data_IF_689110444083
#
_entry.id   IF_689110444083
#
_cell.length_a   1.000
_cell.length_b   1.000
_cell.length_c   1.000
_cell.angle_alpha   90.00
_cell.angle_beta   90.00
_cell.angle_gamma   90.00
#
_symmetry.space_group_name_H-M   'P 1'
#
loop_
_entity.id
_entity.type
_entity.pdbx_description
1 polymer ?
#
# COMPACT_ATOMS: atom_id res chain seq x y z
N UNK A 1 12.52 29.74 3.90
CA UNK A 1 11.60 29.15 5.23
C UNK A 1 12.34 28.14 6.24
N UNK A 2 12.10 28.02 6.91
CA UNK A 2 12.41 27.16 8.06
C UNK A 2 12.14 25.61 7.84
N UNK A 3 12.84 25.08 8.02
CA UNK A 3 12.83 23.31 8.06
C UNK A 3 12.92 22.78 9.36
N UNK A 4 11.82 22.30 10.22
CA UNK A 4 11.69 21.76 11.44
C UNK A 4 11.89 20.61 11.77
N UNK A 5 12.31 19.91 12.25
CA UNK A 5 12.13 18.45 12.72
C UNK A 5 10.89 18.10 13.34
N UNK A 6 10.04 16.84 12.83
CA UNK A 6 8.81 16.46 13.00
C UNK A 6 9.01 15.95 14.83
N UNK A 7 9.89 15.61 14.60
CA UNK A 7 10.13 14.67 15.65
C UNK A 7 10.36 15.32 17.61
N UNK A 8 11.56 16.40 16.89
CA UNK A 8 12.20 16.93 18.17
C UNK A 8 12.02 18.54 18.11
N UNK A 9 11.47 18.99 17.13
CA UNK A 9 10.71 20.27 16.73
C UNK A 9 12.61 21.57 16.78
N UNK A 10 13.53 20.47 16.84
CA UNK A 10 14.58 21.42 16.25
C UNK A 10 14.90 22.03 14.84
N UNK A 11 15.60 23.55 14.70
CA UNK A 11 15.30 23.76 13.34
C UNK A 11 16.58 22.81 12.41
N UNK A 12 16.20 22.51 11.65
CA UNK A 12 17.15 21.59 10.76
C UNK A 12 18.04 22.52 9.44
N UNK A 13 17.43 23.57 9.01
CA UNK A 13 17.75 24.22 7.85
C UNK A 13 16.93 25.63 7.32
N UNK A 14 17.21 26.54 6.61
CA UNK A 14 16.47 27.63 6.22
C UNK A 14 16.95 26.89 4.90
N UNK A 15 15.82 27.22 3.69
CA UNK A 15 15.36 27.33 2.62
C UNK A 15 14.88 28.27 2.20
N UNK A 16 15.45 28.77 0.67
CA UNK A 16 14.56 29.89 -0.27
C UNK A 16 12.99 29.26 -0.93
N UNK A 17 12.17 30.34 -0.64
CA UNK A 17 10.72 29.13 -0.94
C UNK A 17 10.76 29.14 -1.90
N UNK A 18 11.48 29.29 -3.21
CA UNK A 18 10.96 29.20 -4.88
C UNK A 18 11.21 28.28 -5.55
N UNK A 19 11.72 27.26 -4.52
CA UNK A 19 12.33 25.86 -4.98
C UNK A 19 11.33 24.99 -5.16
N UNK A 20 10.22 24.34 -3.83
CA UNK A 20 9.83 24.00 -3.80
C UNK A 20 8.66 23.91 -2.82
N UNK A 21 7.36 23.33 -3.02
CA UNK A 21 6.30 23.11 -2.55
C UNK A 21 6.31 21.99 -1.36
N UNK A 22 7.19 21.77 -1.00
CA UNK A 22 7.57 20.53 0.27
C UNK A 22 6.75 20.67 1.50
N UNK A 23 6.73 19.61 2.41
CA UNK A 23 6.38 20.15 3.90
C UNK A 23 7.59 20.72 4.81
N UNK A 24 7.31 21.72 5.32
CA UNK A 24 8.07 22.05 6.32
C UNK A 24 8.80 21.75 7.35
N UNK A 25 8.43 20.77 7.34
CA UNK A 25 8.94 19.32 8.58
C UNK A 25 10.18 18.57 7.92
N UNK A 26 10.59 17.86 8.57
CA UNK A 26 11.98 16.99 8.18
C UNK A 26 12.18 16.08 8.97
N UNK A 27 13.33 15.59 9.04
CA UNK A 27 14.06 14.50 10.42
C UNK A 27 15.53 15.31 10.44
N UNK A 28 15.61 15.52 11.92
CA UNK A 28 17.19 15.53 12.10
C UNK A 28 18.17 14.80 12.26
N UNK A 29 19.09 14.61 11.62
CA UNK A 29 20.46 13.66 12.04
C UNK A 29 20.46 12.62 13.31
N UNK A 30 20.15 13.53 14.29
CA UNK A 30 19.96 12.70 15.82
C UNK A 30 18.74 11.87 16.15
N UNK A 31 17.67 12.61 15.14
CA UNK A 31 16.19 12.02 15.63
C UNK A 31 16.37 10.88 14.38
N UNK A 32 16.92 11.12 13.23
CA UNK A 32 17.05 9.91 12.62
C UNK A 32 17.86 8.76 12.73
N UNK A 33 19.15 8.87 13.47
CA UNK A 33 19.67 7.78 13.69
C UNK A 33 18.80 7.03 15.35
N UNK A 34 18.62 8.15 16.00
CA UNK A 34 17.44 7.60 16.80
C UNK A 34 16.31 6.07 16.90
N UNK A 35 15.66 6.64 15.21
CA UNK A 35 14.54 6.33 14.90
C UNK A 35 14.84 4.91 14.22
N UNK A 36 16.05 4.81 13.16
CA UNK A 36 17.13 4.39 12.64
C UNK A 36 17.65 2.81 13.77
N UNK A 37 17.73 3.37 15.00
CA UNK A 37 18.51 2.14 15.73
C UNK A 37 16.77 1.59 16.25
N UNK A 38 16.10 2.25 16.75
CA UNK A 38 14.70 1.68 17.38
C UNK A 38 14.09 1.05 16.40
N UNK A 39 14.00 1.13 15.00
CA UNK A 39 13.44 -0.19 14.11
C UNK A 39 14.62 -1.04 13.55
N UNK A 40 15.84 -1.23 14.02
CA UNK A 40 16.90 -2.03 13.51
C UNK A 40 16.08 -3.43 14.24
N UNK A 41 16.00 -4.48 13.14
CA UNK A 41 15.42 -5.45 13.35
C UNK A 41 14.14 -5.91 12.86
N UNK A 42 13.50 -4.53 13.26
CA UNK A 42 11.85 -4.78 12.53
C UNK A 42 11.76 -4.69 11.47
N UNK A 43 10.41 -6.09 11.09
CA UNK A 43 10.56 -6.15 9.95
C UNK A 43 9.54 -5.56 9.20
N UNK A 44 9.05 -5.53 8.06
CA UNK A 44 8.56 -4.11 7.46
C UNK A 44 7.04 -4.59 7.70
N UNK A 45 7.21 -5.41 7.57
CA UNK A 45 5.28 -6.49 8.37
C UNK A 45 4.90 -5.83 9.94
N UNK A 46 5.74 -5.80 10.74
CA UNK A 46 5.65 -5.43 11.97
C UNK A 46 5.62 -4.13 11.82
N UNK A 47 6.17 -3.15 11.38
CA UNK A 47 6.21 -1.83 11.00
C UNK A 47 4.65 -1.55 10.65
N UNK A 48 4.16 -1.76 9.46
CA UNK A 48 2.92 -1.98 9.27
C UNK A 48 1.91 -2.75 10.05
N UNK A 49 1.95 -3.28 10.93
CA UNK A 49 0.92 -3.98 11.81
C UNK A 49 0.29 -2.97 12.76
N UNK A 50 1.06 -1.83 12.93
CA UNK A 50 0.92 -0.62 14.30
C UNK A 50 0.00 0.27 13.76
N UNK A 51 -0.24 0.14 11.91
CA UNK A 51 -1.17 0.86 11.43
C UNK A 51 -2.57 0.28 11.74
N UNK A 52 -3.87 1.54 12.12
CA UNK A 52 -4.95 0.99 12.22
C UNK A 52 -5.97 1.10 10.28
N UNK A 53 -5.37 0.77 9.60
CA UNK A 53 -5.47 0.92 8.30
C UNK A 53 -5.29 0.20 7.24
N UNK A 54 -6.22 -1.33 6.66
CA UNK A 54 -5.31 -2.01 5.53
C UNK A 54 -4.21 -2.11 4.67
N UNK A 55 -3.75 -2.32 4.82
CA UNK A 55 -2.03 -2.27 4.45
C UNK A 55 -1.44 -3.30 3.73
N UNK A 56 -1.32 -3.33 2.05
CA UNK A 56 -0.55 -3.97 1.17
C UNK A 56 0.84 -3.15 1.02
N UNK A 57 1.77 -3.86 0.57
CA UNK A 57 2.77 -3.21 0.31
C UNK A 57 3.07 -4.21 -1.17
N UNK A 58 3.50 -4.19 -2.09
CA UNK A 58 3.41 -4.37 -3.62
C UNK A 58 5.20 -3.68 -4.32
N UNK A 59 5.83 -5.01 -5.11
CA UNK A 59 6.87 -4.28 -6.09
C UNK A 59 6.26 -3.49 -7.22
N UNK A 60 7.06 -3.65 -8.36
CA UNK A 60 6.67 -3.04 -9.50
C UNK A 60 5.98 -3.94 -10.45
N UNK A 61 6.32 -5.24 -10.02
CA UNK A 61 5.27 -6.09 -10.76
C UNK A 61 4.02 -6.52 -9.96
N UNK A 62 3.52 -6.05 -8.68
CA UNK A 62 2.36 -5.75 -8.28
C UNK A 62 2.62 -7.25 -7.36
N UNK A 63 3.39 -7.51 -6.81
CA UNK A 63 3.88 -8.75 -5.79
C UNK A 63 3.86 -8.32 -4.63
N UNK A 64 3.09 -9.18 -3.98
CA UNK A 64 2.88 -8.79 -2.11
C UNK A 64 4.65 -9.35 -1.81
N UNK A 65 4.87 -8.15 -1.17
CA UNK A 65 6.29 -7.75 -0.30
C UNK A 65 6.27 -7.82 1.38
N UNK A 66 4.88 -7.19 1.62
CA UNK A 66 4.13 -7.01 2.87
C UNK A 66 2.89 -6.82 3.08
N UNK A 67 2.10 -7.30 4.16
CA UNK A 67 0.49 -7.15 4.29
C UNK A 67 0.67 -6.79 6.12
N UNK A 68 -0.26 -5.79 6.54
CA UNK A 68 -0.70 -5.90 7.98
C UNK A 68 -2.11 -6.96 8.17
N UNK A 69 -2.23 -7.43 9.43
CA UNK A 69 -3.22 -7.99 9.82
C UNK A 69 -4.55 -7.67 9.34
N UNK A 70 -4.93 -6.57 8.96
CA UNK A 70 -5.86 -5.78 8.52
C UNK A 70 -6.29 -6.63 7.06
N UNK A 71 -4.83 -6.14 6.25
CA UNK A 71 -4.86 -6.30 4.89
C UNK A 71 -5.43 -8.09 4.58
N UNK A 72 -4.74 -8.65 5.50
CA UNK A 72 -4.64 -9.92 5.03
C UNK A 72 -6.19 -10.33 5.50
N UNK A 73 -7.11 -10.10 6.36
CA UNK A 73 -8.08 -10.18 6.89
C UNK A 73 -9.24 -9.96 5.82
N UNK A 74 -9.02 -8.53 5.03
CA UNK A 74 -9.45 -8.13 3.84
C UNK A 74 -9.67 -9.21 2.52
N UNK A 75 -8.42 -9.66 1.91
CA UNK A 75 -8.24 -10.37 1.11
C UNK A 75 -8.72 -11.74 1.64
N UNK A 76 -8.92 -12.34 2.71
CA UNK A 76 -9.01 -13.69 3.25
C UNK A 76 -8.03 -14.48 2.99
N UNK A 77 -6.46 -13.92 3.37
CA UNK A 77 -5.39 -14.83 3.44
C UNK A 77 -5.27 -15.33 4.86
N UNK A 78 -4.44 -16.82 4.59
CA UNK A 78 -4.52 -17.67 5.73
C UNK A 78 -3.38 -16.57 6.74
N UNK A 79 -3.44 -17.46 8.04
CA UNK A 79 -2.61 -16.91 9.00
C UNK A 79 -0.73 -17.08 9.03
N UNK A 80 -0.34 -17.49 7.79
CA UNK A 80 0.86 -17.89 7.53
C UNK A 80 1.40 -17.03 6.13
N UNK A 81 1.97 -15.86 6.83
CA UNK A 81 2.51 -14.50 5.73
C UNK A 81 3.36 -15.39 4.42
N UNK A 82 4.12 -16.50 4.70
CA UNK A 82 4.86 -17.48 3.92
C UNK A 82 4.02 -17.67 2.91
N UNK A 83 2.71 -18.21 2.92
CA UNK A 83 1.73 -18.81 2.20
C UNK A 83 1.52 -17.24 0.70
N UNK A 84 1.41 -16.13 0.76
CA UNK A 84 1.38 -15.44 -0.41
C UNK A 84 2.00 -14.60 -0.26
N UNK A 85 3.45 -14.47 0.04
CA UNK A 85 4.72 -13.12 -0.34
C UNK A 85 4.54 -14.05 -1.52
N UNK A 86 5.41 -12.73 -2.42
CA UNK A 86 5.91 -12.67 -3.79
C UNK A 86 4.73 -13.47 -4.73
N UNK A 87 3.64 -13.58 -4.16
CA UNK A 87 2.02 -13.68 -5.19
C UNK A 87 1.56 -12.49 -5.91
N UNK A 88 1.34 -12.70 -6.97
CA UNK A 88 0.45 -11.44 -7.55
C UNK A 88 -0.73 -11.07 -6.54
N UNK A 89 -0.72 -9.47 -6.73
CA UNK A 89 -2.07 -9.34 -5.85
C UNK A 89 -3.70 -9.75 -6.29
N UNK A 90 -3.59 -10.04 -7.35
CA UNK A 90 -4.97 -10.89 -7.94
C UNK A 90 -4.75 -12.05 -7.31
N UNK A 91 -4.13 -12.94 -7.69
CA UNK A 91 -4.05 -14.39 -6.83
C UNK A 91 -4.38 -14.02 -5.06
N UNK A 92 -3.76 -12.95 -4.50
CA UNK A 92 -3.99 -12.91 -2.97
C UNK A 92 -5.29 -12.92 -2.75
N UNK A 93 -5.74 -11.52 -3.64
CA UNK A 93 -7.02 -10.80 -3.70
C UNK A 93 -8.27 -12.24 -4.32
N UNK A 94 -7.95 -13.13 -4.57
CA UNK A 94 -8.68 -13.93 -5.03
C UNK A 94 -9.58 -13.86 -6.37
N UNK A 95 -9.03 -12.86 -7.49
CA UNK A 95 -9.35 -12.13 -8.29
C UNK A 95 -10.03 -13.48 -9.55
N UNK A 96 -11.35 -13.36 -10.41
CA UNK A 96 -11.75 -14.14 -11.10
C UNK A 96 -10.93 -14.27 -12.53
N UNK A 97 -9.81 -13.49 -12.53
CA UNK A 97 -8.93 -13.45 -13.80
C UNK A 97 -7.76 -14.09 -13.45
N UNK A 98 -7.50 -14.02 -11.79
CA UNK A 98 -6.25 -14.47 -11.86
C UNK A 98 -5.86 -15.86 -12.15
N UNK A 99 -6.57 -16.70 -12.03
CA UNK A 99 -7.18 -17.67 -12.50
C UNK A 99 -6.87 -18.56 -14.37
N UNK A 100 -6.91 -17.41 -14.87
CA UNK A 100 -6.76 -17.76 -16.43
C UNK A 100 -5.12 -18.32 -16.63
N UNK A 101 -4.80 -18.45 -17.88
CA UNK A 101 -3.53 -19.26 -18.39
C UNK A 101 -2.37 -18.46 -18.03
N UNK A 102 -2.83 -17.26 -19.05
CA UNK A 102 -1.90 -16.02 -18.60
C UNK A 102 -1.35 -15.16 -17.27
N UNK A 103 -2.62 -15.61 -16.47
CA UNK A 103 -2.11 -15.44 -14.93
C UNK A 103 -2.45 -13.51 -14.56
N UNK A 104 -2.57 -13.24 -13.38
CA UNK A 104 -2.62 -11.76 -12.85
C UNK A 104 -1.80 -10.75 -13.52
N UNK A 105 -2.54 -9.83 -14.26
CA UNK A 105 -1.01 -8.23 -14.43
C UNK A 105 -1.56 -8.73 -16.04
N UNK A 106 -1.70 -10.24 -16.83
CA UNK A 106 -1.53 -10.38 -17.96
C UNK A 106 -2.25 -10.91 -18.98
N UNK A 107 -3.79 -11.04 -18.63
CA UNK A 107 -4.90 -10.92 -19.32
C UNK A 107 -5.43 -9.22 -19.82
N UNK A 108 -6.11 -9.72 -21.03
CA UNK A 108 -6.71 -8.91 -20.93
C UNK A 108 -7.95 -8.24 -20.22
N UNK A 109 -8.04 -8.26 -19.32
CA UNK A 109 -9.23 -7.95 -18.10
C UNK A 109 -8.01 -6.98 -17.42
N UNK A 110 -6.75 -7.11 -17.78
CA UNK A 110 -5.59 -6.53 -16.54
C UNK A 110 -5.46 -5.28 -17.08
N UNK A 111 -5.55 -4.88 -18.46
CA UNK A 111 -5.77 -3.67 -19.08
C UNK A 111 -6.21 -2.68 -18.13
N UNK A 112 -7.79 -2.99 -17.91
CA UNK A 112 -8.84 -1.98 -17.39
C UNK A 112 -8.86 -2.05 -15.58
N UNK A 113 -7.40 -2.97 -15.58
CA UNK A 113 -7.57 -2.78 -14.10
C UNK A 113 -6.83 -1.67 -13.35
N UNK A 114 -8.33 -1.44 -12.25
CA UNK A 114 -7.58 -0.05 -11.50
C UNK A 114 -6.35 -0.03 -10.69
N UNK A 115 -6.04 -1.35 -9.70
CA UNK A 115 -5.22 -1.74 -9.18
C UNK A 115 -3.81 -1.33 -9.74
N UNK A 116 -3.61 -2.45 -10.72
CA UNK A 116 -2.62 -2.66 -11.70
C UNK A 116 -2.24 -1.05 -12.20
N UNK A 117 -3.14 -0.10 -12.40
CA UNK A 117 -2.92 0.88 -13.54
C UNK A 117 -2.45 1.96 -12.31
N UNK A 118 -3.17 1.73 -11.37
CA UNK A 118 -2.52 2.98 -9.87
C UNK A 118 -0.69 2.31 -9.29
N UNK A 119 -1.40 1.36 -9.03
CA UNK A 119 1.02 0.94 -9.02
C UNK A 119 1.41 1.23 -9.74
N UNK A 120 1.51 1.45 -11.34
CA UNK A 120 2.06 1.66 -12.48
C UNK A 120 2.33 3.46 -12.18
N UNK A 121 0.88 3.95 -12.16
CA UNK A 121 1.18 5.58 -12.19
C UNK A 121 1.62 6.12 -11.28
N UNK A 122 1.71 5.46 -9.86
CA UNK A 122 2.47 5.89 -8.74
C UNK A 122 4.01 5.44 -8.79
N UNK A 123 4.23 4.87 -9.48
CA UNK A 123 5.97 4.62 -9.80
C UNK A 123 6.33 5.28 -10.84
N UNK A 124 5.18 5.35 -11.95
CA UNK A 124 5.64 6.45 -13.03
C UNK A 124 6.11 7.74 -13.28
N UNK A 125 4.77 8.30 -12.40
CA UNK A 125 4.94 9.71 -12.13
C UNK A 125 5.17 10.36 -10.69
N UNK A 126 5.23 9.32 -10.00
CA UNK A 126 6.06 9.19 -8.24
C UNK A 126 4.80 10.58 -7.51
N UNK A 127 3.62 10.52 -8.22
CA UNK A 127 2.34 10.93 -7.59
C UNK A 127 1.01 9.64 -6.58
N UNK A 128 0.79 10.13 -5.70
CA UNK A 128 0.30 9.15 -4.71
C UNK A 128 -1.23 9.22 -5.79
N UNK A 129 -1.59 8.03 -6.24
CA UNK A 129 -3.46 7.89 -6.54
C UNK A 129 -4.40 7.48 -5.40
N UNK A 130 -4.78 8.78 -5.24
CA UNK A 130 -5.71 8.56 -4.15
C UNK A 130 -7.39 8.18 -3.89
N UNK A 131 -7.87 7.35 -3.28
CA UNK A 131 -9.08 7.18 -3.15
C UNK A 131 -10.06 6.39 -5.02
N UNK A 132 -9.06 5.94 -5.04
CA UNK A 132 -9.78 5.15 -6.43
C UNK A 132 -10.65 3.92 -6.18
N UNK A 133 -11.69 4.06 -6.95
CA UNK A 133 -12.61 3.02 -6.84
C UNK A 133 -12.31 1.98 -7.75
N UNK A 134 -12.42 0.43 -6.27
CA UNK A 134 -11.73 -0.54 -7.47
C UNK A 134 -13.47 -1.65 -7.50
N UNK A 135 -13.64 -2.31 -8.22
CA UNK A 135 -14.36 -3.50 -8.17
C UNK A 135 -13.72 -4.94 -8.42
N UNK A 136 -13.42 -5.42 -7.33
CA UNK A 136 -13.21 -6.80 -7.92
C UNK A 136 -13.41 -7.76 -7.39
N UNK A 137 -13.58 -8.58 -8.95
CA UNK A 137 -14.14 -9.32 -9.06
C UNK A 137 -13.85 -11.11 -8.88
N UNK A 138 -14.59 -11.81 -7.48
CA UNK A 138 -14.43 -12.89 -7.11
C UNK A 138 -15.15 -14.38 -7.63
N UNK A 139 -15.09 -15.03 -7.59
CA UNK A 139 -15.90 -16.46 -8.07
C UNK A 139 -17.24 -16.50 -6.58
N UNK A 140 -16.95 -15.75 -5.63
CA UNK A 140 -17.99 -15.66 -4.05
C UNK A 140 -18.31 -14.47 -4.47
N UNK A 141 -18.18 -14.00 -5.39
CA UNK A 141 -18.77 -12.20 -5.43
C UNK A 141 -17.96 -11.13 -5.72
N UNK A 142 -18.86 -9.93 -5.62
CA UNK A 142 -17.70 -8.79 -5.75
C UNK A 142 -17.51 -7.78 -5.09
N UNK A 143 -16.36 -7.57 -4.80
CA UNK A 143 -15.78 -6.65 -3.58
C UNK A 143 -15.59 -5.41 -4.38
N UNK A 144 -16.51 -4.31 -3.88
CA UNK A 144 -16.18 -3.05 -3.59
C UNK A 144 -15.13 -2.55 -2.62
N UNK A 145 -13.79 -1.86 -3.32
CA UNK A 145 -13.13 -1.56 -2.32
C UNK A 145 -12.83 0.08 -2.97
N UNK A 146 -11.98 1.30 -1.82
CA UNK A 146 -10.97 2.49 -2.76
C UNK A 146 -9.74 1.96 -2.20
N UNK A 147 -9.22 2.37 -2.74
CA UNK A 147 -8.12 1.75 -2.62
C UNK A 147 -6.75 3.54 -2.63
N UNK A 148 -6.19 3.49 -1.85
CA UNK A 148 -4.74 4.77 -1.98
C UNK A 148 -3.83 3.98 -2.46
N UNK A 149 -2.62 4.15 -3.54
CA UNK A 149 -1.39 3.76 -3.81
C UNK A 149 -0.69 4.97 -3.65
N UNK A 150 0.11 4.45 -2.77
CA UNK A 150 1.72 5.30 -2.78
C UNK A 150 3.10 4.83 -3.18
N UNK A 151 3.80 5.68 -3.77
CA UNK A 151 5.00 5.20 -4.10
C UNK A 151 6.15 5.15 -2.89
N UNK A 152 6.41 4.42 -1.96
CA UNK A 152 7.74 4.13 -1.02
C UNK A 152 8.94 3.68 -1.66
N UNK A 153 10.03 4.68 -1.65
CA UNK A 153 11.37 3.98 -2.66
C UNK A 153 10.76 3.26 -3.70
N UNK A 154 11.27 2.16 -3.61
CA UNK A 154 11.37 1.11 -4.79
C UNK A 154 10.00 0.75 -4.95
N UNK A 155 8.70 0.65 -3.97
CA UNK A 155 7.80 -0.17 -3.73
C UNK A 155 6.23 0.63 -3.25
N UNK A 156 5.35 0.23 -3.71
CA UNK A 156 3.80 1.06 -3.80
C UNK A 156 3.05 0.40 -2.39
N UNK A 157 3.08 1.01 -1.16
CA UNK A 157 1.94 1.23 -0.45
C UNK A 157 0.57 1.04 -0.90
N UNK A 158 -0.19 0.55 -1.25
CA UNK A 158 -1.55 0.08 -1.29
C UNK A 158 -2.30 0.64 0.33
N UNK A 159 -3.05 0.96 0.46
CA UNK A 159 -3.81 1.35 1.29
C UNK A 159 -5.22 0.44 1.04
N UNK A 160 -6.17 -0.42 1.81
CA UNK A 160 -7.44 -0.74 1.27
C UNK A 160 -8.17 -0.24 2.02
N UNK A 161 -9.57 0.34 1.72
CA UNK A 161 -10.79 1.10 2.42
C UNK A 161 -11.97 -0.12 1.52
N UNK A 162 -12.46 -0.85 2.31
CA UNK A 162 -13.95 -1.40 1.81
C UNK A 162 -15.10 -0.47 1.68
N UNK A 163 -16.25 -0.34 0.44
CA UNK A 163 -16.97 0.21 0.57
C UNK A 163 -17.94 -0.67 1.33
N UNK A 164 -18.68 0.17 1.92
CA UNK A 164 -20.06 -0.34 3.08
C UNK A 164 -20.96 -0.72 1.90
N UNK A 165 -21.51 -1.67 1.87
CA UNK A 165 -22.78 -2.20 0.87
C UNK A 165 -23.73 -2.47 1.83
N UNK A 166 -24.50 -1.47 1.80
CA UNK A 166 -25.65 -2.18 3.07
C UNK A 166 -26.29 -3.45 2.12
N UNK A 167 -26.88 -4.36 2.96
CA UNK A 167 -26.95 -6.22 2.09
C UNK A 167 -26.10 -7.11 2.18
N UNK A 168 -24.83 -7.13 2.28
CA UNK A 168 -23.72 -7.94 2.12
C UNK A 168 -22.92 -7.73 3.87
N UNK A 169 -23.34 -8.49 4.77
CA UNK A 169 -22.94 -9.04 5.94
C UNK A 169 -21.24 -9.45 5.59
N UNK A 170 -20.65 -8.22 5.32
CA UNK A 170 -18.74 -8.73 5.14
C UNK A 170 -18.79 -9.28 6.63
N UNK A 171 -18.50 -10.98 7.12
CA UNK A 171 -18.72 -11.57 8.18
C UNK A 171 -16.95 -11.18 9.00
N UNK A 172 -16.56 -9.96 9.52
CA UNK A 172 -15.27 -9.81 9.86
C UNK A 172 -15.13 -10.60 11.16
N UNK A 173 -14.84 -11.66 11.15
CA UNK A 173 -14.57 -12.53 12.09
C UNK A 173 -12.81 -13.20 12.20
#
# INVERSE_FOLDING_TARGET
MKIVCSLCRKDICEIEPLSYPGSKYGTCDECHAAFAEKIKGITLDKLIDDFETPILVVDEDCRIVASNKLASNIAGLGPSKRDYMGLLGGEVMKCEYADLPEGCGKTYHCVGCAIVNSVQASIEKGEPQINIPVTLKRKEGNIKLRITAEKIFSLVRIILKTEFIPGQDVDLH
#
